data_IF_007885781230
#
_entry.id   IF_007885781230
#
_cell.length_a   1.000
_cell.length_b   1.000
_cell.length_c   1.000
_cell.angle_alpha   90.00
_cell.angle_beta   90.00
_cell.angle_gamma   90.00
#
_symmetry.space_group_name_H-M   'P 1'
#
loop_
_entity.id
_entity.type
_entity.pdbx_description
1 polymer ?
#
# COMPACT_ATOMS: atom_id res chain seq x y z
N UNK A 1 -21.52 8.66 -0.33
CA UNK A 1 -20.19 8.85 0.62
C UNK A 1 -18.65 9.25 -0.12
N UNK A 2 -18.42 10.63 0.70
CA UNK A 2 -17.80 11.44 -0.14
C UNK A 2 -16.25 10.39 0.60
N UNK A 3 -15.09 10.47 -0.58
CA UNK A 3 -14.07 9.30 -0.42
C UNK A 3 -13.28 10.96 0.10
N UNK A 4 -12.66 10.76 1.80
CA UNK A 4 -12.07 11.68 2.61
C UNK A 4 -10.39 10.47 2.66
N UNK A 5 -10.03 10.17 1.45
CA UNK A 5 -8.68 9.00 1.66
C UNK A 5 -7.52 9.77 1.45
N UNK A 6 -7.06 10.09 1.93
CA UNK A 6 -5.90 10.63 2.29
C UNK A 6 -5.92 12.76 2.93
N UNK A 7 -6.82 12.86 3.76
CA UNK A 7 -6.50 13.64 5.27
C UNK A 7 -5.31 13.40 6.18
N UNK A 8 -4.81 12.21 6.04
CA UNK A 8 -3.64 11.79 6.72
C UNK A 8 -2.10 11.97 6.73
N UNK A 9 -2.00 12.51 5.81
CA UNK A 9 -0.16 12.84 5.79
C UNK A 9 0.38 14.10 5.85
N UNK A 10 -0.40 14.91 6.76
CA UNK A 10 -0.14 16.27 7.09
C UNK A 10 -1.03 16.66 8.11
N UNK A 11 -0.53 16.33 9.40
CA UNK A 11 -0.82 17.27 10.56
C UNK A 11 -2.07 16.64 11.34
N UNK A 12 -2.28 15.94 12.22
CA UNK A 12 -2.55 16.25 13.81
C UNK A 12 -2.95 14.73 14.20
N UNK A 13 -2.07 14.14 15.25
CA UNK A 13 -2.48 12.82 16.58
C UNK A 13 -3.07 12.09 15.99
N UNK A 14 -2.64 10.84 15.91
CA UNK A 14 -3.10 9.18 16.02
C UNK A 14 -4.23 8.68 14.60
N UNK A 15 -4.29 9.46 13.94
CA UNK A 15 -4.90 8.94 12.40
C UNK A 15 -4.23 8.07 11.74
N UNK A 16 -3.14 8.41 11.94
CA UNK A 16 -2.33 7.44 10.75
C UNK A 16 -2.26 5.57 10.88
N UNK A 17 -2.65 5.78 12.54
CA UNK A 17 -3.11 4.13 12.55
C UNK A 17 -4.30 3.01 11.94
N UNK A 18 -4.96 4.27 11.63
CA UNK A 18 -6.99 4.27 11.20
C UNK A 18 -6.76 2.52 10.29
N UNK A 19 -7.86 2.14 10.09
CA UNK A 19 -7.71 0.95 9.71
C UNK A 19 -7.50 1.46 7.80
N UNK A 20 -8.44 2.30 7.86
CA UNK A 20 -8.46 2.49 6.30
C UNK A 20 -7.06 3.28 5.83
N UNK A 21 -6.16 3.55 6.63
CA UNK A 21 -4.85 4.31 6.49
C UNK A 21 -3.75 2.92 6.37
N UNK A 22 -3.90 2.24 7.46
CA UNK A 22 -2.76 0.95 7.17
C UNK A 22 -3.11 0.26 5.74
N UNK A 23 -4.54 -0.46 5.70
CA UNK A 23 -4.66 -0.70 4.34
C UNK A 23 -3.77 0.40 3.01
N UNK A 24 -3.99 1.82 3.05
CA UNK A 24 -3.43 2.41 1.90
C UNK A 24 -2.06 2.07 1.73
N UNK A 25 -1.33 2.69 3.38
CA UNK A 25 0.04 2.07 3.46
C UNK A 25 0.51 0.96 2.83
N UNK A 26 -0.13 -0.23 3.36
CA UNK A 26 0.25 -1.65 2.93
C UNK A 26 0.45 -1.59 1.73
N UNK A 27 -0.56 -1.07 0.89
CA UNK A 27 -0.60 -1.47 -0.72
C UNK A 27 0.63 -0.47 -1.05
N UNK A 28 0.19 0.30 -0.85
CA UNK A 28 1.65 1.62 -1.03
C UNK A 28 3.20 1.11 -0.99
N UNK A 29 3.41 0.61 0.26
CA UNK A 29 4.32 0.06 0.21
C UNK A 29 4.98 -0.98 -0.56
N UNK A 30 4.14 -1.98 -0.63
CA UNK A 30 4.56 -3.44 -1.74
C UNK A 30 4.48 -2.56 -2.72
N UNK A 31 3.82 -1.88 -3.20
CA UNK A 31 3.71 -0.98 -4.78
C UNK A 31 4.64 -0.46 -5.16
N UNK A 32 5.53 0.32 -3.82
CA UNK A 32 6.78 0.85 -4.12
C UNK A 32 8.01 -0.15 -4.33
N UNK A 33 7.83 -0.75 -3.48
CA UNK A 33 9.18 -1.88 -3.55
C UNK A 33 9.01 -2.29 -4.71
N UNK A 34 7.94 -2.95 -5.42
CA UNK A 34 7.74 -4.07 -7.02
C UNK A 34 8.17 -2.38 -7.77
N UNK A 35 7.76 -1.05 -7.95
CA UNK A 35 8.58 -0.59 -8.54
C UNK A 35 9.85 0.09 -8.83
N UNK A 36 10.41 -0.03 -7.41
CA UNK A 36 11.96 0.36 -7.44
C UNK A 36 12.42 -1.10 -7.93
N UNK A 37 12.28 -2.27 -7.78
CA UNK A 37 12.88 -3.32 -8.03
C UNK A 37 12.96 -3.59 -9.07
N UNK A 38 11.94 -3.97 -9.99
CA UNK A 38 11.76 -3.84 -11.44
C UNK A 38 11.23 -3.02 -12.39
N UNK A 39 11.34 -1.72 -11.78
CA UNK A 39 10.93 -0.55 -13.23
C UNK A 39 11.98 1.04 -12.24
N UNK A 40 12.86 0.62 -11.18
CA UNK A 40 13.58 1.83 -11.02
C UNK A 40 13.32 2.62 -10.39
N UNK A 41 12.00 2.42 -10.22
CA UNK A 41 11.39 4.05 -9.41
C UNK A 41 12.13 4.46 -8.25
N UNK A 42 12.31 5.27 -7.72
CA UNK A 42 13.32 5.91 -6.31
C UNK A 42 12.22 7.24 -5.70
N UNK A 43 12.66 7.71 -5.04
CA UNK A 43 12.15 9.25 -4.15
C UNK A 43 11.51 9.96 -5.52
N UNK A 44 12.12 10.86 -6.70
CA UNK A 44 11.25 11.79 -7.23
C UNK A 44 10.25 10.86 -8.21
N UNK A 45 10.40 9.68 -8.52
CA UNK A 45 9.18 8.97 -8.52
C UNK A 45 8.10 8.88 -7.67
N UNK A 46 7.88 8.42 -6.54
CA UNK A 46 7.01 8.20 -5.81
C UNK A 46 6.51 9.22 -4.74
N UNK A 47 7.54 10.07 -4.69
CA UNK A 47 7.37 12.16 -4.68
C UNK A 47 5.92 11.88 -5.83
N UNK A 48 6.09 12.40 -6.90
CA UNK A 48 5.21 12.49 -7.91
C UNK A 48 3.63 11.37 -7.60
N UNK A 49 4.06 10.42 -7.61
CA UNK A 49 2.53 9.40 -7.60
C UNK A 49 2.10 10.07 -6.08
N UNK A 50 2.66 10.29 -4.98
CA UNK A 50 2.46 11.18 -3.84
C UNK A 50 1.26 12.49 -4.08
N UNK A 51 1.95 13.06 -4.72
CA UNK A 51 1.07 14.37 -5.32
C UNK A 51 0.16 13.87 -6.30
N UNK A 52 -0.02 12.70 -6.96
CA UNK A 52 -1.40 12.63 -7.67
C UNK A 52 -2.06 11.94 -6.82
N UNK A 53 -1.86 11.24 -5.95
CA UNK A 53 -2.94 10.68 -5.08
C UNK A 53 -3.27 12.02 -4.48
N UNK A 54 -2.45 12.83 -3.53
CA UNK A 54 -3.56 13.75 -3.37
C UNK A 54 -4.36 15.05 -3.78
N UNK A 55 -3.96 15.12 -5.19
CA UNK A 55 -4.85 15.79 -6.29
C UNK A 55 -5.99 15.14 -6.87
N UNK A 56 -5.70 13.32 -6.21
CA UNK A 56 -6.93 12.50 -6.37
C UNK A 56 -8.18 13.11 -5.66
N UNK A 57 -7.47 12.92 -4.51
CA UNK A 57 -8.57 13.53 -3.00
C UNK A 57 -9.89 14.41 -4.01
N UNK A 58 -10.02 15.05 -4.45
CA UNK A 58 -10.43 16.77 -5.00
C UNK A 58 -10.90 16.52 -6.49
N UNK A 59 -10.94 14.95 -6.68
CA UNK A 59 -11.46 14.50 -8.53
C UNK A 59 -13.28 14.17 -7.99
N UNK A 60 -13.95 14.49 -8.60
CA UNK A 60 -15.33 14.28 -9.09
C UNK A 60 -15.51 12.71 -9.06
N UNK A 61 -16.00 12.19 -7.59
CA UNK A 61 -16.53 10.55 -8.14
C UNK A 61 -16.88 10.07 -8.91
N UNK A 62 -17.80 10.68 -10.03
CA UNK A 62 -17.48 10.20 -11.53
C UNK A 62 -16.99 10.18 -12.71
N UNK A 63 -16.19 10.97 -12.46
CA UNK A 63 -14.43 10.76 -12.97
C UNK A 63 -13.77 9.69 -12.45
N UNK A 64 -13.73 9.58 -11.16
CA UNK A 64 -12.59 8.83 -10.81
C UNK A 64 -13.16 7.10 -11.09
N UNK A 65 -14.50 7.24 -11.18
CA UNK A 65 -15.66 5.59 -11.46
C UNK A 65 -14.93 5.86 -13.11
N UNK A 66 -15.43 6.42 -14.16
CA UNK A 66 -14.98 6.59 -15.11
C UNK A 66 -13.75 5.53 -15.34
N UNK A 67 -12.62 6.09 -14.61
CA UNK A 67 -11.50 5.96 -14.56
C UNK A 67 -10.99 4.47 -14.06
N UNK A 68 -11.58 4.07 -13.01
CA UNK A 68 -11.69 2.76 -12.43
C UNK A 68 -12.43 1.63 -13.26
N UNK A 69 -13.35 2.27 -14.11
CA UNK A 69 -13.85 1.45 -15.43
C UNK A 69 -13.10 1.40 -16.12
N UNK A 70 -12.42 2.56 -16.80
CA UNK A 70 -11.87 1.97 -17.83
C UNK A 70 -10.33 0.79 -17.44
N UNK A 71 -10.21 0.62 -16.23
CA UNK A 71 -8.99 -0.39 -16.02
C UNK A 71 -8.90 -1.82 -16.43
N UNK A 72 -10.64 -2.07 -16.48
CA UNK A 72 -11.08 -3.56 -17.07
C UNK A 72 -10.40 -3.36 -18.34
N UNK A 73 -11.04 -2.43 -19.27
CA UNK A 73 -10.49 -2.20 -20.91
C UNK A 73 -9.37 -1.98 -21.47
N UNK A 74 -8.93 -1.05 -20.65
CA UNK A 74 -7.45 -0.39 -21.55
C UNK A 74 -5.93 -0.60 -20.08
N UNK A 75 -6.44 -0.28 -19.24
CA UNK A 75 -4.76 -0.20 -18.39
C UNK A 75 -4.17 -2.04 -18.37
N UNK A 76 -5.15 -2.66 -18.78
CA UNK A 76 -4.94 -4.34 -18.61
C UNK A 76 -4.70 -4.64 -17.25
N UNK A 77 -5.81 -4.43 -16.60
CA UNK A 77 -6.24 -4.65 -14.88
C UNK A 77 -6.73 -6.39 -15.14
N UNK A 78 -6.18 -7.11 -14.66
CA UNK A 78 -6.67 -8.78 -14.49
C UNK A 78 -7.38 -9.30 -13.07
N UNK A 79 -8.75 -9.07 -13.46
CA UNK A 79 -9.79 -9.30 -12.26
C UNK A 79 -9.51 -10.59 -11.91
N UNK A 80 -9.03 -11.34 -11.99
CA UNK A 80 -8.65 -12.92 -10.85
C UNK A 80 -7.08 -12.62 -10.36
N UNK A 81 -6.58 -11.87 -10.79
CA UNK A 81 -5.14 -11.12 -10.00
C UNK A 81 -5.81 -10.22 -8.69
N UNK A 82 -6.61 -9.28 -9.10
CA UNK A 82 -7.27 -8.57 -8.45
C UNK A 82 -8.16 -9.40 -7.06
N UNK A 83 -8.64 -9.96 -7.61
CA UNK A 83 -9.74 -10.98 -6.55
C UNK A 83 -8.50 -11.65 -5.65
N UNK A 84 -7.98 -12.60 -6.09
CA UNK A 84 -6.76 -13.33 -5.03
C UNK A 84 -5.70 -11.78 -4.21
N UNK A 85 -5.35 -10.80 -4.91
CA UNK A 85 -4.65 -9.93 -4.15
C UNK A 85 -5.18 -9.22 -3.09
N UNK A 86 -7.21 -8.89 -3.50
CA UNK A 86 -7.88 -8.47 -2.19
C UNK A 86 -7.76 -9.46 -1.19
N UNK A 87 -8.02 -10.75 -1.46
CA UNK A 87 -8.31 -12.29 -0.48
C UNK A 87 -6.65 -11.98 0.72
N UNK A 88 -5.56 -11.28 0.07
CA UNK A 88 -4.44 -11.46 0.31
C UNK A 88 -4.11 -10.31 1.09
N UNK A 89 -3.99 -9.43 0.59
CA UNK A 89 -4.16 -7.67 1.82
C UNK A 89 -5.01 -8.14 2.97
N UNK A 90 -6.27 -8.29 3.04
CA UNK A 90 -7.12 -9.16 3.96
C UNK A 90 -6.32 -9.90 5.15
N UNK A 91 -5.66 -10.73 4.56
CA UNK A 91 -4.79 -11.64 5.48
C UNK A 91 -3.54 -11.32 6.17
N UNK A 92 -2.96 -10.03 5.49
CA UNK A 92 -2.06 -9.29 6.22
C UNK A 92 -2.39 -8.74 6.89
N UNK A 93 -3.59 -8.04 7.35
CA UNK A 93 -4.15 -7.32 8.27
C UNK A 93 -3.99 -8.34 9.87
N UNK A 94 -4.09 -9.66 9.81
CA UNK A 94 -3.80 -10.71 11.09
C UNK A 94 -2.71 -10.97 11.01
N UNK A 95 -2.08 -11.96 9.76
CA UNK A 95 -0.85 -12.42 9.76
C UNK A 95 0.32 -11.85 9.93
N UNK A 96 0.04 -10.45 9.62
CA UNK A 96 1.55 -9.55 9.83
C UNK A 96 1.50 -8.86 11.01
N UNK A 97 2.85 -9.05 11.71
CA UNK A 97 2.21 -8.51 13.00
C UNK A 97 2.66 -6.90 13.68
N UNK A 98 3.33 -6.54 12.65
CA UNK A 98 3.71 -4.72 12.17
C UNK A 98 2.92 -4.06 13.07
N UNK A 99 1.90 -3.79 12.59
CA UNK A 99 0.86 -2.70 13.09
C UNK A 99 0.10 -3.12 14.52
N UNK A 100 0.09 -4.37 14.86
CA UNK A 100 -0.27 -4.69 15.99
C UNK A 100 0.62 -4.75 17.15
N UNK A 101 2.04 -4.62 17.01
CA UNK A 101 2.96 -4.27 17.66
C UNK A 101 3.32 -3.00 18.15
N UNK A 102 3.12 -2.04 16.97
CA UNK A 102 3.32 -0.65 17.11
C UNK A 102 2.11 -0.32 18.11
N UNK A 103 0.88 -0.69 17.67
CA UNK A 103 -0.29 -0.54 18.49
C UNK A 103 -0.77 -1.04 19.78
N UNK A 104 0.05 -2.24 20.04
CA UNK A 104 -0.12 -3.00 21.55
C UNK A 104 -1.55 -3.45 21.04
N UNK A 105 -2.55 -3.40 20.15
CA UNK A 105 -3.68 -3.93 20.04
C UNK A 105 -3.76 -4.52 18.70
N UNK A 106 -5.24 -5.43 18.05
CA UNK A 106 -5.38 -5.95 16.94
C UNK A 106 -6.12 -3.91 16.28
N UNK A 107 -5.33 -4.19 15.28
CA UNK A 107 -5.19 -2.70 14.10
C UNK A 107 -6.82 -2.87 13.73
N UNK A 108 -7.40 -4.45 13.21
CA UNK A 108 -8.96 -4.41 13.30
C UNK A 108 -9.60 -5.49 14.19
N UNK A 109 -10.46 -4.92 14.94
CA UNK A 109 -11.03 -5.09 15.97
C UNK A 109 -12.55 -5.39 15.66
N UNK A 110 -13.46 -4.66 14.58
CA UNK A 110 -14.96 -4.51 14.24
C UNK A 110 -14.91 -5.04 12.64
N UNK A 111 -16.30 -4.93 12.00
CA UNK A 111 -16.94 -5.02 10.89
C UNK A 111 -16.59 -3.89 9.92
N UNK A 112 -17.00 -2.51 11.07
CA UNK A 112 -16.82 -1.44 10.34
C UNK A 112 -15.52 -0.95 9.97
N UNK A 113 -14.15 -1.47 10.68
CA UNK A 113 -12.78 -1.15 10.34
C UNK A 113 -12.50 -2.36 9.31
N UNK A 114 -13.13 -3.43 9.22
CA UNK A 114 -12.71 -4.32 7.82
C UNK A 114 -13.18 -4.10 7.20
N UNK A 115 -14.59 -3.04 6.78
CA UNK A 115 -15.05 -2.94 5.48
C UNK A 115 -14.21 -2.41 5.19
N UNK A 116 -14.07 -0.89 6.19
CA UNK A 116 -12.84 0.50 5.85
C UNK A 116 -11.69 -0.07 5.09
N UNK A 117 -11.10 -0.96 6.02
CA UNK A 117 -9.84 -1.57 5.35
C UNK A 117 -10.06 -2.44 3.67
N UNK A 118 -10.71 -2.92 3.87
CA UNK A 118 -11.02 -3.42 2.30
C UNK A 118 -10.89 -2.57 1.42
N UNK A 119 -11.67 -2.02 1.64
CA UNK A 119 -12.25 -0.46 0.88
C UNK A 119 -10.97 0.46 0.29
N UNK A 120 -10.19 1.00 1.59
CA UNK A 120 -9.34 1.69 0.99
C UNK A 120 -7.85 1.07 0.67
N UNK A 121 -7.71 -0.36 0.51
CA UNK A 121 -7.13 -1.47 0.01
C UNK A 121 -7.53 -1.28 -1.33
N UNK A 122 -8.69 -1.48 -1.88
CA UNK A 122 -9.31 -1.91 -3.10
C UNK A 122 -8.82 -0.24 -3.97
N UNK A 123 -9.29 0.69 -3.17
CA UNK A 123 -8.89 1.87 -3.78
C UNK A 123 -7.30 2.24 -4.23
N UNK A 124 -6.66 2.28 -3.29
CA UNK A 124 -4.85 2.10 -3.47
C UNK A 124 -4.46 1.95 -4.46
N UNK A 125 -5.10 0.27 -4.71
CA UNK A 125 -4.21 -0.55 -5.38
C UNK A 125 -4.72 -0.05 -6.84
N UNK A 126 -5.77 0.13 -7.25
CA UNK A 126 -6.63 0.82 -8.31
C UNK A 126 -6.46 1.96 -8.77
N UNK A 127 -6.03 3.17 -7.98
CA UNK A 127 -5.51 4.27 -7.91
C UNK A 127 -3.69 4.13 -8.41
N UNK A 128 -2.91 3.26 -7.83
CA UNK A 128 -2.09 2.59 -8.62
C UNK A 128 -1.83 2.49 -10.24
N UNK A 129 -2.65 1.24 -10.30
CA UNK A 129 -2.88 1.20 -11.97
C UNK A 129 -3.04 2.06 -13.04
N UNK A 130 -4.05 3.08 -12.00
CA UNK A 130 -4.27 4.27 -13.19
C UNK A 130 -3.24 5.00 -13.10
N UNK A 131 -2.60 5.66 -12.21
CA UNK A 131 -1.16 6.34 -12.00
C UNK A 131 0.03 5.65 -13.60
N UNK A 132 -0.09 4.56 -12.98
CA UNK A 132 1.06 3.88 -13.46
C UNK A 132 0.77 3.68 -15.07
N UNK A 133 -0.35 3.62 -15.32
CA UNK A 133 -1.11 3.33 -17.11
C UNK A 133 -1.04 4.60 -17.72
N UNK A 134 -1.45 5.84 -16.84
CA UNK A 134 -1.68 7.10 -17.27
C UNK A 134 -0.56 8.07 -17.35
N UNK A 135 0.13 8.10 -16.48
CA UNK A 135 1.12 8.55 -15.87
C UNK A 135 2.66 8.51 -16.30
N UNK A 136 2.62 6.92 -16.08
CA UNK A 136 4.14 6.37 -16.42
C UNK A 136 4.11 5.25 -17.62
N UNK A 137 2.89 5.45 -18.55
CA UNK A 137 3.26 4.81 -19.79
C UNK A 137 3.13 3.35 -19.91
N UNK A 138 2.77 2.82 -18.59
CA UNK A 138 2.20 0.99 -18.37
C UNK A 138 1.76 0.94 -19.42
N UNK A 139 2.15 -0.30 -20.24
CA UNK A 139 0.78 -1.22 -21.10
C UNK A 139 0.58 -2.22 -19.66
N UNK A 140 -0.73 -2.58 -20.62
CA UNK A 140 -1.48 -3.59 -20.43
C UNK A 140 -0.51 -4.91 -19.84
N UNK A 141 0.64 -5.46 -20.46
CA UNK A 141 1.75 -6.48 -19.96
C UNK A 141 1.98 -5.82 -18.70
N UNK A 142 2.82 -4.70 -18.61
CA UNK A 142 3.48 -3.87 -17.20
C UNK A 142 2.75 -4.11 -16.01
N UNK A 143 1.47 -3.57 -16.68
CA UNK A 143 0.28 -3.38 -15.33
C UNK A 143 0.13 -5.13 -14.60
N UNK A 144 0.15 -5.96 -15.82
CA UNK A 144 -0.18 -7.21 -15.63
C UNK A 144 1.06 -7.96 -14.55
N UNK A 145 2.00 -7.58 -14.72
CA UNK A 145 3.36 -7.72 -14.42
C UNK A 145 3.42 -7.42 -13.03
N UNK A 146 3.24 -5.70 -12.62
CA UNK A 146 3.26 -5.65 -11.34
C UNK A 146 1.85 -5.99 -10.37
N UNK A 147 0.82 -6.33 -11.17
CA UNK A 147 -0.53 -7.21 -10.18
C UNK A 147 0.09 -8.33 -9.45
N UNK A 148 1.19 -9.28 -10.50
CA UNK A 148 2.21 -10.67 -10.39
C UNK A 148 2.77 -10.44 -9.28
N UNK A 149 3.48 -9.03 -9.00
CA UNK A 149 4.70 -8.81 -8.38
C UNK A 149 4.05 -8.29 -6.88
N UNK A 150 3.12 -7.22 -6.87
CA UNK A 150 2.20 -7.09 -5.14
C UNK A 150 2.07 -8.19 -4.70
N UNK A 151 0.85 -9.21 -5.91
CA UNK A 151 0.60 -10.37 -4.99
C UNK A 151 1.04 -11.25 -4.94
N UNK A 152 2.71 -11.14 -5.41
CA UNK A 152 3.38 -12.39 -4.55
C UNK A 152 4.21 -11.97 -3.47
N UNK A 153 4.60 -10.61 -3.52
CA UNK A 153 4.90 -9.85 -1.66
C UNK A 153 3.64 -10.01 -0.89
N UNK A 154 2.78 -9.59 -1.37
CA UNK A 154 1.49 -10.20 0.00
C UNK A 154 1.26 -12.10 0.25
N UNK A 155 1.72 -12.64 -0.78
CA UNK A 155 2.18 -13.98 -0.26
C UNK A 155 3.19 -14.27 0.62
N UNK A 156 4.48 -13.69 0.50
CA UNK A 156 5.70 -13.78 1.01
C UNK A 156 5.26 -13.19 2.93
N UNK A 157 5.24 -12.09 2.83
CA UNK A 157 4.06 -11.57 4.18
C UNK A 157 3.22 -12.60 4.74
N UNK A 158 2.35 -13.19 3.90
CA UNK A 158 1.47 -13.96 4.90
C UNK A 158 1.89 -15.54 5.12
N UNK A 159 3.63 -15.97 4.66
CA UNK A 159 3.62 -17.11 4.93
C UNK A 159 5.12 -16.44 5.83
N UNK A 160 5.35 -15.60 6.49
CA UNK A 160 6.42 -14.99 7.39
C UNK A 160 7.35 -15.01 6.93
N UNK A 161 7.57 -14.91 5.20
CA UNK A 161 8.75 -15.34 4.31
C UNK A 161 9.48 -13.52 4.37
N UNK A 162 9.26 -12.35 4.51
CA UNK A 162 9.46 -10.87 5.33
C UNK A 162 8.05 -10.58 5.82
N UNK A 163 8.22 -9.43 6.42
CA UNK A 163 7.61 -8.89 7.11
C UNK A 163 7.48 -7.20 6.40
N UNK A 164 6.05 -6.54 6.79
CA UNK A 164 5.84 -5.08 5.98
C UNK A 164 7.24 -4.34 6.78
N UNK A 165 8.04 -4.28 8.11
CA UNK A 165 9.00 -3.44 8.44
C UNK A 165 10.20 -3.21 7.24
N UNK A 166 10.72 -4.96 6.59
CA UNK A 166 11.84 -4.60 6.24
C UNK A 166 11.49 -3.77 4.82
N UNK A 167 10.09 -3.72 4.12
CA UNK A 167 9.90 -2.77 3.39
C UNK A 167 9.55 -1.49 3.35
N UNK A 168 9.05 -0.98 4.64
CA UNK A 168 9.77 0.22 5.11
C UNK A 168 10.90 0.66 4.82
N UNK A 169 12.07 -0.21 6.10
CA UNK A 169 13.41 0.02 5.82
C UNK A 169 14.07 -0.05 4.65
N UNK A 170 13.79 -0.80 3.40
CA UNK A 170 14.10 -0.75 2.25
C UNK A 170 13.73 1.13 1.72
N UNK A 171 12.79 1.02 1.47
CA UNK A 171 11.85 2.47 1.17
C UNK A 171 12.77 3.68 1.38
N UNK A 172 12.85 3.42 3.01
CA UNK A 172 13.48 4.62 3.85
C UNK A 172 14.80 4.63 3.42
N UNK A 173 15.73 3.89 3.23
CA UNK A 173 17.40 3.72 2.98
C UNK A 173 17.47 4.24 1.49
N UNK A 174 16.55 3.45 0.66
CA UNK A 174 16.98 3.51 -0.57
C UNK A 174 16.45 4.34 -1.58
N UNK A 175 15.14 4.68 -0.90
CA UNK A 175 14.45 5.60 -1.52
C UNK A 175 14.07 6.85 -1.03
N UNK A 176 14.67 7.37 0.40
CA UNK A 176 14.28 8.37 1.42
C UNK A 176 12.72 8.50 1.56
N UNK A 177 12.17 7.45 1.60
CA UNK A 177 10.32 7.75 1.73
C UNK A 177 10.55 7.71 3.38
N UNK A 178 9.50 8.80 3.80
CA UNK A 178 9.10 9.13 4.99
C UNK A 178 8.23 8.05 5.63
N UNK A 179 8.03 7.18 6.63
CA UNK A 179 6.68 5.70 6.99
C UNK A 179 7.05 6.09 8.33
N UNK A 180 5.65 6.54 8.84
CA UNK A 180 5.61 7.13 9.85
C UNK A 180 5.62 5.28 10.91
N UNK A 181 5.19 4.55 10.30
CA UNK A 181 5.13 3.17 11.08
C UNK A 181 6.85 3.00 11.36
N UNK A 182 7.33 3.18 10.29
CA UNK A 182 8.68 2.58 10.68
C UNK A 182 9.24 3.45 11.89
N UNK A 183 9.20 4.38 11.91
CA UNK A 183 9.75 6.03 13.41
C UNK A 183 9.10 4.86 13.87
N UNK A 184 7.81 4.50 14.73
CA UNK A 184 6.86 3.98 15.77
C UNK A 184 7.52 2.84 16.00
N UNK A 185 8.44 2.30 15.42
CA UNK A 185 8.51 0.27 14.94
C UNK A 185 10.37 0.79 15.65
N UNK A 186 11.09 1.74 15.04
CA UNK A 186 12.39 1.69 15.65
C UNK A 186 12.22 2.70 17.14
N UNK A 187 11.61 3.40 17.34
CA UNK A 187 10.62 3.70 18.83
C UNK A 187 11.09 3.17 19.70
N UNK A 188 10.02 1.68 19.09
CA UNK A 188 9.65 0.94 20.32
C UNK A 188 11.00 -0.26 20.15
N UNK A 189 10.99 -0.92 19.19
CA UNK A 189 12.56 -1.84 19.00
C UNK A 189 13.66 -1.58 18.91
N UNK A 190 14.29 -0.54 18.91
CA UNK A 190 15.11 0.31 18.04
C UNK A 190 16.07 -0.63 16.97
N UNK A 191 15.31 -1.46 16.25
CA UNK A 191 15.89 -2.17 14.98
C UNK A 191 15.00 -2.90 14.06
N UNK A 192 14.76 -2.93 12.80
CA UNK A 192 13.96 -4.04 12.16
C UNK A 192 14.47 -5.68 12.44
N UNK A 193 15.50 -5.34 12.28
CA UNK A 193 16.64 -6.88 12.26
C UNK A 193 16.98 -7.28 13.57
N UNK A 194 16.53 -8.67 14.26
CA UNK A 194 16.98 -9.00 15.11
C UNK A 194 18.55 -9.46 14.93
N UNK A 195 19.29 -9.66 16.36
CA UNK A 195 20.21 -10.14 16.22
C UNK A 195 21.17 -11.45 15.25
N UNK A 196 19.92 -12.02 14.68
CA UNK A 196 19.99 -12.99 13.88
C UNK A 196 19.84 -12.60 12.42
N UNK A 197 19.77 -11.22 12.75
CA UNK A 197 19.55 -10.89 10.95
C UNK A 197 18.11 -11.09 10.62
N UNK A 198 16.79 -12.19 11.36
CA UNK A 198 15.31 -11.95 11.06
C UNK A 198 15.34 -10.88 11.43
N UNK A 199 13.84 -10.61 10.58
CA UNK A 199 12.53 -9.52 10.68
C UNK A 199 12.35 -9.86 12.33
N UNK A 200 12.60 -8.89 13.27
CA UNK A 200 11.62 -8.85 14.33
C UNK A 200 10.60 -9.14 14.53
#
# INVERSE_FOLDING_TARGET
>A
MEYQLLKTLYRKDKLYHLPDNIAAVTVMVVFYKNLHDHYRFGRRRFHAIMELFGKAQYIKWEILKKKLDSLDHDAGMNERLFKDFMNKVQKVATTDTTYREILGSKPISGNDERVNYRNSAEIAYKMFLIVLHENYGFTPGKIKNVQRYVKNDFICINEGRCKLTEFFEMLEEECGQEIRALEDWKAKYGSVHGPDGMPR
#
